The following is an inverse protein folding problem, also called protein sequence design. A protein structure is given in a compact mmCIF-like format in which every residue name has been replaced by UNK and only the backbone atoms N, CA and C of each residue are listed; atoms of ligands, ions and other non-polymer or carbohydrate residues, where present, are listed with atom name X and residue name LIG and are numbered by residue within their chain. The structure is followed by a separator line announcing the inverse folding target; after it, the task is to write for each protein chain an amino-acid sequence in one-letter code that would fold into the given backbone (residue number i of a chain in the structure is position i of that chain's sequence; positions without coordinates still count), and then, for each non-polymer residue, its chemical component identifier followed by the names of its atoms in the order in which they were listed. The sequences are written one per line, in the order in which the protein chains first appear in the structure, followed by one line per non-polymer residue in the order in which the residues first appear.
data_IF_455863237220
#
_entry.id   IF_455863237220
#
_cell.length_a   1.000
_cell.length_b   1.000
_cell.length_c   1.000
_cell.angle_alpha   90.00
_cell.angle_beta   90.00
_cell.angle_gamma   90.00
#
_symmetry.space_group_name_H-M   'P 1'
#
loop_
_entity.id
_entity.type
_entity.pdbx_description
1 polymer ?
#
# COMPACT_ATOMS: atom_id res chain seq x y z
N UNK A 1 9.97 8.59 -30.27
CA UNK A 1 10.25 7.23 -29.42
C UNK A 1 8.79 7.20 -28.63
N UNK A 2 7.55 7.16 -29.04
CA UNK A 2 6.67 7.25 -28.79
C UNK A 2 5.83 5.70 -29.05
N UNK A 3 6.37 4.52 -29.30
CA UNK A 3 5.83 3.92 -30.55
C UNK A 3 5.91 2.02 -29.95
N UNK A 4 5.98 2.06 -28.80
CA UNK A 4 6.00 0.77 -28.01
C UNK A 4 5.07 0.22 -26.70
N UNK A 5 3.59 1.20 -26.85
CA UNK A 5 2.89 0.21 -26.65
C UNK A 5 1.26 0.49 -27.16
N UNK A 6 1.42 -1.14 -27.76
CA UNK A 6 -0.08 -1.45 -28.26
C UNK A 6 -1.03 -1.12 -27.32
N UNK A 7 -2.52 -1.50 -28.01
CA UNK A 7 -3.23 -1.72 -26.91
C UNK A 7 -4.08 -2.32 -25.90
N UNK A 8 -3.64 -2.55 -25.09
CA UNK A 8 -3.71 -3.60 -24.15
C UNK A 8 -4.02 -3.37 -22.96
N UNK A 9 -5.16 -3.51 -22.38
CA UNK A 9 -5.99 -3.60 -21.40
C UNK A 9 -5.37 -4.13 -20.27
N UNK A 10 -4.61 -3.09 -19.68
CA UNK A 10 -3.58 -3.23 -17.86
C UNK A 10 -4.67 -4.49 -17.23
N UNK A 11 -4.53 -5.74 -17.22
CA UNK A 11 -5.25 -6.57 -16.57
C UNK A 11 -4.74 -6.35 -15.06
N UNK A 12 -5.31 -6.06 -13.81
CA UNK A 12 -4.93 -5.71 -12.31
C UNK A 12 -5.45 -7.06 -11.82
N UNK A 13 -4.54 -7.66 -11.09
CA UNK A 13 -4.70 -8.94 -10.59
C UNK A 13 -6.33 -9.47 -9.93
N UNK A 14 -7.29 -9.98 -10.51
CA UNK A 14 -8.43 -10.21 -9.90
C UNK A 14 -8.44 -11.17 -8.51
N UNK A 15 -9.13 -10.35 -7.46
CA UNK A 15 -9.55 -11.42 -6.65
C UNK A 15 -10.42 -12.21 -6.78
N UNK A 16 -10.29 -13.26 -6.20
CA UNK A 16 -10.78 -14.73 -6.54
C UNK A 16 -12.37 -14.21 -5.71
N UNK A 17 -13.23 -13.46 -6.25
CA UNK A 17 -14.90 -13.03 -5.56
C UNK A 17 -15.32 -14.18 -6.38
N UNK A 18 -16.92 -14.62 -6.26
CA UNK A 18 -17.88 -15.46 -6.83
C UNK A 18 -17.97 -14.14 -7.94
N UNK A 19 -18.80 -14.71 -8.93
CA UNK A 19 -19.39 -13.48 -10.25
C UNK A 19 -20.72 -13.17 -9.80
N UNK A 20 -20.49 -12.29 -9.04
CA UNK A 20 -21.85 -10.67 -8.88
C UNK A 20 -20.83 -10.12 -9.94
N UNK A 21 -22.19 -9.51 -11.00
CA UNK A 21 -21.32 -8.92 -12.25
C UNK A 21 -20.69 -7.59 -11.88
N UNK A 22 -19.22 -7.96 -12.48
CA UNK A 22 -18.53 -6.14 -12.13
C UNK A 22 -19.45 -5.21 -12.68
N UNK A 23 -19.86 -4.48 -11.58
CA UNK A 23 -19.85 -3.02 -12.13
C UNK A 23 -19.00 -2.22 -12.83
N UNK A 24 -19.08 -1.50 -14.25
CA UNK A 24 -18.22 -1.03 -14.23
C UNK A 24 -17.94 0.41 -13.39
N UNK A 25 -16.46 0.77 -12.97
CA UNK A 25 -16.24 1.92 -12.42
C UNK A 25 -16.88 3.10 -12.59
N UNK A 26 -17.28 3.19 -13.60
CA UNK A 26 -18.10 4.11 -14.28
C UNK A 26 -19.75 4.50 -13.95
N UNK A 27 -20.29 3.47 -13.93
CA UNK A 27 -21.64 3.48 -13.52
C UNK A 27 -21.70 3.21 -11.87
N UNK A 28 -20.85 2.56 -10.91
CA UNK A 28 -20.65 2.89 -9.79
C UNK A 28 -20.71 4.64 -9.07
N UNK A 29 -19.72 5.59 -9.88
CA UNK A 29 -19.52 6.48 -9.72
C UNK A 29 -20.69 7.25 -9.90
N UNK A 30 -21.82 7.19 -10.66
CA UNK A 30 -22.73 7.95 -11.09
C UNK A 30 -23.65 7.70 -10.60
N UNK A 31 -23.91 6.73 -10.16
CA UNK A 31 -24.97 5.96 -9.21
C UNK A 31 -24.72 6.60 -7.41
N UNK A 32 -23.83 6.90 -7.55
CA UNK A 32 -23.19 7.31 -5.86
C UNK A 32 -23.08 9.04 -6.04
N UNK A 33 -23.26 9.66 -7.03
CA UNK A 33 -23.65 11.14 -7.52
C UNK A 33 -21.83 11.51 -6.97
N UNK A 34 -21.10 10.61 -7.09
CA UNK A 34 -19.34 11.44 -7.46
C UNK A 34 -19.69 11.73 -8.48
N UNK A 35 -19.80 13.41 -8.39
CA UNK A 35 -19.24 14.17 -9.44
C UNK A 35 -18.20 13.67 -10.29
N UNK A 36 -17.80 13.88 -11.84
CA UNK A 36 -16.24 13.82 -12.30
C UNK A 36 -15.34 14.91 -11.69
N UNK A 37 -14.86 14.51 -10.37
CA UNK A 37 -14.42 15.80 -9.75
C UNK A 37 -13.04 15.40 -9.80
N UNK A 38 -12.36 16.14 -10.44
CA UNK A 38 -10.91 16.29 -11.05
C UNK A 38 -9.52 14.90 -10.78
N UNK A 39 -9.73 14.70 -12.22
CA UNK A 39 -8.79 14.02 -12.48
C UNK A 39 -7.32 14.28 -11.75
N UNK A 40 -6.21 13.32 -11.12
CA UNK A 40 -5.19 13.78 -10.80
C UNK A 40 -4.43 14.73 -12.15
N UNK A 41 -4.55 14.32 -13.13
CA UNK A 41 -3.79 15.13 -14.30
C UNK A 41 -4.20 15.96 -14.56
N UNK A 42 -5.53 16.66 -14.15
CA UNK A 42 -6.15 17.62 -14.58
C UNK A 42 -5.92 18.57 -13.20
N UNK A 43 -5.58 17.80 -12.23
CA UNK A 43 -5.23 18.90 -10.92
C UNK A 43 -3.98 19.87 -10.91
N UNK A 44 -4.32 20.94 -11.26
CA UNK A 44 -2.99 22.02 -11.46
C UNK A 44 -1.98 21.52 -9.94
N UNK A 45 -2.58 21.61 -8.99
CA UNK A 45 -1.28 21.09 -7.69
C UNK A 45 -0.89 20.34 -7.44
N UNK A 46 -1.07 18.68 -8.50
CA UNK A 46 -0.64 17.50 -7.92
C UNK A 46 0.37 17.93 -9.32
N UNK A 47 0.47 18.35 -10.53
CA UNK A 47 1.28 18.45 -11.84
C UNK A 47 1.97 19.31 -11.15
N UNK A 48 1.95 20.74 -10.35
CA UNK A 48 3.04 21.21 -9.91
C UNK A 48 4.08 20.68 -8.74
N UNK A 49 3.12 19.83 -8.04
CA UNK A 49 4.01 19.08 -7.21
C UNK A 49 5.30 18.27 -7.51
N UNK A 50 4.85 17.26 -8.78
CA UNK A 50 5.15 16.53 -9.68
C UNK A 50 6.51 17.23 -10.28
N UNK A 51 5.99 18.32 -10.91
CA UNK A 51 6.94 18.74 -11.54
C UNK A 51 7.90 19.54 -11.33
N UNK A 52 8.13 19.29 -9.85
CA UNK A 52 9.06 20.29 -8.98
C UNK A 52 10.03 18.84 -8.43
N UNK A 53 9.10 18.10 -7.78
CA UNK A 53 9.91 17.07 -6.59
C UNK A 53 9.96 16.26 -7.57
N UNK A 54 9.63 15.43 -8.27
CA UNK A 54 10.25 14.29 -8.94
C UNK A 54 10.89 14.36 -10.00
N UNK A 55 12.09 13.44 -8.87
CA UNK A 55 13.53 13.81 -9.36
C UNK A 55 14.41 12.40 -9.25
N UNK A 56 15.87 12.26 -9.30
CA UNK A 56 16.47 11.22 -8.67
C UNK A 56 16.70 12.04 -7.55
N UNK A 57 17.62 10.82 -6.44
CA UNK A 57 18.41 11.25 -5.68
C UNK A 57 19.66 11.08 -5.74
N UNK A 58 20.35 11.85 -5.19
CA UNK A 58 22.15 12.08 -4.92
C UNK A 58 22.91 9.95 -5.12
N UNK A 59 21.79 9.04 -4.49
CA UNK A 59 21.59 7.86 -4.78
C UNK A 59 21.18 6.65 -5.91
N UNK A 60 20.87 7.81 -7.35
CA UNK A 60 20.23 7.36 -8.08
C UNK A 60 18.89 6.64 -7.72
N UNK A 61 18.30 6.82 -6.90
CA UNK A 61 16.61 6.11 -6.53
C UNK A 61 15.66 7.07 -7.01
N UNK A 62 14.79 7.07 -8.10
CA UNK A 62 13.67 8.11 -8.20
C UNK A 62 13.02 8.34 -7.06
N UNK A 63 12.71 9.34 -6.48
CA UNK A 63 11.26 10.12 -5.91
C UNK A 63 10.70 10.97 -5.89
N UNK A 64 9.30 10.45 -5.96
CA UNK A 64 8.66 10.88 -6.13
C UNK A 64 8.06 11.91 -4.84
N UNK A 65 7.08 13.44 -4.84
CA UNK A 65 6.66 13.75 -3.61
C UNK A 65 5.20 13.08 -3.37
N UNK A 66 4.65 12.81 -2.38
CA UNK A 66 2.77 12.62 -2.48
C UNK A 66 2.51 13.68 -2.34
N UNK A 67 1.38 13.89 -3.20
CA UNK A 67 0.25 14.97 -3.74
C UNK A 67 -0.54 15.11 -2.77
N UNK A 68 -0.06 14.99 -1.16
CA UNK A 68 -1.58 15.92 -0.07
C UNK A 68 -1.81 16.85 -0.45
N UNK A 69 -3.11 17.13 -0.25
CA UNK A 69 -3.90 18.34 -0.42
C UNK A 69 -3.58 19.14 0.62
N UNK A 70 -3.33 20.43 0.23
CA UNK A 70 -3.06 21.51 1.32
C UNK A 70 -3.95 22.15 1.99
N UNK A 71 -3.97 22.10 3.38
CA UNK A 71 -2.98 21.40 4.61
C UNK A 71 -2.91 19.93 4.57
N UNK A 72 -1.81 19.60 4.40
CA UNK A 72 -1.42 18.27 4.58
C UNK A 72 -2.42 17.79 6.12
N UNK A 73 -3.40 16.97 5.38
CA UNK A 73 -3.95 16.25 6.82
C UNK A 73 -3.11 15.26 7.85
N UNK A 74 -3.46 15.46 8.97
CA UNK A 74 -2.79 14.47 9.81
C UNK A 74 -3.49 13.06 9.29
N UNK A 75 -2.53 12.35 9.77
CA UNK A 75 -2.49 10.60 9.24
C UNK A 75 -3.08 9.93 10.06
N UNK A 76 -4.00 9.13 10.49
CA UNK A 76 -4.52 8.36 11.79
C UNK A 76 -3.78 7.76 11.80
N UNK A 77 -3.37 6.91 13.41
CA UNK A 77 -2.66 5.78 13.39
C UNK A 77 -3.40 4.48 13.01
N UNK A 78 -2.77 3.48 12.42
CA UNK A 78 -3.32 2.40 11.91
C UNK A 78 -2.98 1.11 13.00
N UNK A 79 -2.52 1.62 13.77
CA UNK A 79 -1.95 0.44 15.31
C UNK A 79 -2.81 -0.29 15.75
N UNK A 80 -4.33 0.03 15.94
CA UNK A 80 -5.37 -0.84 16.24
C UNK A 80 -5.76 -2.20 15.32
N UNK A 81 -5.73 -1.56 13.84
CA UNK A 81 -5.37 -2.63 13.30
C UNK A 81 -4.57 -3.49 12.64
N UNK A 82 -3.31 -3.15 12.81
CA UNK A 82 -2.15 -3.42 12.48
C UNK A 82 -1.84 -4.72 13.79
N UNK A 83 -2.30 -4.80 15.42
CA UNK A 83 -2.47 -5.08 16.54
C UNK A 83 -3.61 -6.55 15.97
N UNK A 84 -4.61 -5.86 15.86
CA UNK A 84 -5.48 -7.26 15.35
C UNK A 84 -5.48 -8.26 14.39
N UNK A 85 -4.52 -7.94 13.23
CA UNK A 85 -3.99 -8.92 12.53
C UNK A 85 -3.09 -9.58 12.85
N UNK A 86 -2.29 -8.73 14.06
CA UNK A 86 -1.11 -10.08 14.42
C UNK A 86 -1.60 -10.69 15.34
N UNK A 87 -2.57 -10.40 16.20
CA UNK A 87 -3.26 -11.85 16.98
C UNK A 87 -4.15 -12.45 16.31
N UNK A 88 -4.76 -12.14 14.87
CA UNK A 88 -4.94 -13.38 13.96
C UNK A 88 -4.20 -14.13 13.58
N UNK A 89 -3.28 -14.01 12.87
CA UNK A 89 -1.76 -14.32 12.58
C UNK A 89 -1.49 -15.29 13.82
N UNK A 90 -1.37 -14.61 14.89
CA UNK A 90 -0.66 -15.39 15.98
C UNK A 90 -1.64 -16.71 16.23
N UNK A 91 -2.76 -16.37 16.51
CA UNK A 91 -3.90 -17.64 16.92
C UNK A 91 -3.40 -18.54 15.88
N UNK A 92 -3.88 -18.32 14.26
CA UNK A 92 -3.38 -19.34 12.99
C UNK A 92 -2.32 -19.88 13.23
N UNK A 93 -0.82 -19.44 13.58
CA UNK A 93 0.26 -20.06 13.88
C UNK A 93 0.51 -20.87 15.07
N UNK A 94 -0.27 -20.68 16.16
CA UNK A 94 -0.33 -21.85 17.19
C UNK A 94 -1.21 -22.91 16.61
N UNK A 95 -2.40 -22.81 16.00
CA UNK A 95 -3.49 -23.28 15.03
C UNK A 95 -2.51 -24.94 14.34
N UNK A 96 -1.42 -23.96 13.69
CA UNK A 96 -0.50 -25.02 12.69
C UNK A 96 0.96 -24.66 13.04
N UNK A 97 0.96 -25.71 13.26
CA UNK A 97 2.88 -25.94 14.01
C UNK A 97 3.75 -25.51 12.87
N UNK A 98 4.09 -26.35 12.22
CA UNK A 98 4.43 -26.32 10.41
C UNK A 98 4.64 -24.58 9.73
N UNK A 99 3.57 -24.50 10.20
CA UNK A 99 3.42 -22.98 9.38
C UNK A 99 4.12 -21.93 9.91
N UNK A 100 3.90 -21.86 11.85
CA UNK A 100 4.59 -20.99 12.15
C UNK A 100 6.51 -21.38 12.35
N UNK A 101 6.35 -22.71 12.33
CA UNK A 101 7.73 -23.12 12.14
C UNK A 101 8.58 -21.82 10.64
N UNK A 102 8.04 -22.28 9.68
CA UNK A 102 8.15 -21.41 8.64
C UNK A 102 8.42 -20.01 8.88
N UNK A 103 7.68 -20.21 9.48
CA UNK A 103 7.19 -17.91 9.50
C UNK A 103 7.88 -17.68 10.30
N UNK A 104 8.56 -18.29 11.49
CA UNK A 104 9.97 -18.03 12.48
C UNK A 104 11.17 -18.08 11.40
N UNK A 105 11.16 -19.15 11.10
CA UNK A 105 12.67 -19.15 9.87
C UNK A 105 12.40 -17.74 9.03
N UNK A 106 11.45 -17.51 8.26
CA UNK A 106 11.45 -16.32 7.22
C UNK A 106 11.67 -14.78 7.72
N UNK A 107 11.15 -14.54 8.85
CA UNK A 107 11.66 -13.38 10.04
C UNK A 107 12.91 -13.55 10.37
N UNK A 108 12.91 -14.92 11.08
CA UNK A 108 14.34 -14.66 11.26
C UNK A 108 15.53 -14.03 9.91
N UNK A 109 14.85 -14.75 9.30
CA UNK A 109 16.01 -14.60 7.98
C UNK A 109 16.29 -13.07 7.25
N UNK A 110 15.17 -12.42 7.81
CA UNK A 110 14.55 -10.62 6.82
C UNK A 110 15.57 -10.07 8.59
N UNK A 111 15.48 -10.58 9.64
CA UNK A 111 16.41 -9.31 10.67
C UNK A 111 17.92 -9.45 10.64
N UNK A 112 18.22 -11.13 10.71
CA UNK A 112 19.78 -11.40 10.15
C UNK A 112 20.57 -10.81 8.83
N UNK A 113 19.03 -10.68 7.68
CA UNK A 113 19.89 -10.19 5.95
C UNK A 113 20.03 -8.09 6.26
N UNK A 114 19.09 -7.70 7.61
CA UNK A 114 18.94 -6.45 8.09
C UNK A 114 17.59 -5.71 6.90
N UNK A 115 17.18 -6.78 6.25
CA UNK A 115 15.91 -5.96 5.72
C UNK A 115 14.79 -5.45 6.50
N UNK A 116 15.13 -5.45 8.20
CA UNK A 116 14.68 -4.78 9.15
C UNK A 116 15.13 -4.61 10.24
N UNK A 117 14.93 -3.39 10.60
CA UNK A 117 15.87 -3.21 11.97
C UNK A 117 14.26 -2.92 12.47
N UNK A 118 14.63 -2.62 14.29
CA UNK A 118 13.65 -2.21 15.41
C UNK A 118 13.71 -0.59 14.82
N UNK A 119 12.01 -0.14 14.77
CA UNK A 119 11.44 0.82 14.59
C UNK A 119 11.81 2.31 15.81
N UNK A 120 12.82 3.22 15.20
CA UNK A 120 12.89 4.86 16.51
C UNK A 120 11.96 4.71 17.14
N UNK A 121 12.21 5.21 18.28
CA UNK A 121 11.39 5.52 19.62
C UNK A 121 10.51 6.79 18.84
N UNK A 122 9.02 6.72 19.09
CA UNK A 122 8.54 7.68 18.31
C UNK A 122 8.30 8.75 19.33
N UNK A 123 8.00 10.32 18.88
CA UNK A 123 7.65 11.13 19.87
C UNK A 123 6.74 11.49 19.57
N UNK A 124 6.24 12.35 20.64
CA UNK A 124 5.25 12.60 21.58
C UNK A 124 4.10 13.54 20.08
N UNK A 125 3.35 13.02 20.08
CA UNK A 125 2.33 13.48 18.32
C UNK A 125 2.99 13.02 17.17
N UNK A 126 4.08 11.99 16.56
CA UNK A 126 4.74 11.92 15.72
C UNK A 126 3.76 10.62 14.88
N UNK A 127 3.17 11.00 13.81
CA UNK A 127 2.74 9.91 13.08
C UNK A 127 3.12 8.46 12.68
N UNK A 128 2.22 7.90 13.26
CA UNK A 128 2.92 6.66 13.23
C UNK A 128 1.75 5.27 12.37
N UNK A 129 2.65 4.76 11.31
CA UNK A 129 2.04 3.61 10.37
C UNK A 129 2.88 2.58 11.06
N UNK A 130 1.86 1.56 10.91
CA UNK A 130 2.45 0.11 11.08
C UNK A 130 1.96 -1.10 10.16
N UNK A 131 3.07 -1.95 9.77
CA UNK A 131 2.35 -2.64 8.10
C UNK A 131 2.14 -4.14 9.13
N UNK A 132 0.79 -4.50 8.84
CA UNK A 132 0.49 -5.68 8.58
C UNK A 132 1.23 -6.59 8.95
N UNK A 133 1.33 -7.55 9.26
CA UNK A 133 2.11 -9.06 8.69
C UNK A 133 1.09 -10.07 8.39
N UNK A 134 1.47 -10.69 7.15
CA UNK A 134 0.83 -11.80 6.40
C UNK A 134 1.44 -12.82 6.71
N UNK A 135 0.81 -14.04 7.28
CA UNK A 135 1.94 -15.13 6.73
C UNK A 135 1.01 -16.07 5.56
N UNK A 136 2.01 -15.26 4.48
CA UNK A 136 0.73 -16.53 3.37
C UNK A 136 1.24 -17.47 3.16
N UNK A 137 0.22 -18.30 2.91
CA UNK A 137 1.27 -19.94 2.69
C UNK A 137 0.63 -20.59 1.42
N UNK A 138 1.21 -20.61 0.60
CA UNK A 138 1.11 -21.38 -0.60
C UNK A 138 1.18 -22.73 -0.76
N UNK A 139 -0.35 -23.35 -0.57
CA UNK A 139 -0.46 -24.55 -0.81
C UNK A 139 0.19 -25.76 -1.37
#
# INVERSE_FOLDING_TARGET
MWEQFGDDHFLFPHDCTPVHKARSIKTWMSEFGVGELDWPAEDQAFLKIMERDFHKDETNFWVAPLPFKSPRPLLPSNRDQALSRLISLKCTLDNRLEMRDNYLEFMGKILQNRHAELAPPLKENEESWYLPTFGVYHP
#
